data_IF_999658318911
#
_entry.id   IF_999658318911
#
_cell.length_a   1.000
_cell.length_b   1.000
_cell.length_c   1.000
_cell.angle_alpha   90.00
_cell.angle_beta   90.00
_cell.angle_gamma   90.00
#
_symmetry.space_group_name_H-M   'P 1'
#
loop_
_entity.id
_entity.type
_entity.pdbx_description
1 polymer ?
#
# COMPACT_ATOMS: atom_id res chain seq x y z
N UNK A 1 -14.35 23.37 -9.08
CA UNK A 1 -13.61 21.67 -9.82
C UNK A 1 -14.24 21.20 -8.04
N UNK A 2 -14.64 20.98 -7.44
CA UNK A 2 -15.29 20.38 -5.84
C UNK A 2 -15.53 18.84 -5.76
N UNK A 3 -17.34 18.64 -5.50
CA UNK A 3 -17.96 17.76 -5.43
C UNK A 3 -17.93 16.58 -5.85
N UNK A 4 -17.91 16.36 -7.05
CA UNK A 4 -17.91 14.42 -7.27
C UNK A 4 -16.14 14.20 -6.57
N UNK A 5 -15.29 14.95 -7.09
CA UNK A 5 -13.93 14.08 -6.46
C UNK A 5 -13.79 14.06 -5.31
N UNK A 6 -14.61 14.77 -4.33
CA UNK A 6 -14.66 14.98 -2.29
C UNK A 6 -15.37 13.20 -1.97
N UNK A 7 -16.63 12.69 -2.69
CA UNK A 7 -17.46 12.03 -2.85
C UNK A 7 -16.27 10.21 -3.52
N UNK A 8 -15.53 11.14 -4.40
CA UNK A 8 -14.91 9.80 -4.28
C UNK A 8 -14.03 9.29 -3.53
N UNK A 9 -12.93 10.13 -2.96
CA UNK A 9 -12.16 10.58 -2.00
C UNK A 9 -12.87 9.84 -0.84
N UNK A 10 -13.97 10.24 -0.72
CA UNK A 10 -14.71 9.68 1.12
C UNK A 10 -15.41 8.26 0.71
N UNK A 11 -15.43 7.63 -0.48
CA UNK A 11 -15.43 6.26 -0.90
C UNK A 11 -14.55 5.73 -0.66
N UNK A 12 -13.14 6.16 -1.06
CA UNK A 12 -12.35 5.55 -1.21
C UNK A 12 -11.39 5.64 0.51
N UNK A 13 -11.56 6.19 1.12
CA UNK A 13 -11.13 6.18 2.52
C UNK A 13 -12.18 5.18 3.78
N UNK A 14 -13.61 4.73 3.10
CA UNK A 14 -14.40 4.06 3.56
C UNK A 14 -13.88 2.87 3.13
N UNK A 15 -13.03 2.14 2.25
CA UNK A 15 -12.99 1.15 1.59
C UNK A 15 -11.79 1.21 1.71
N UNK A 16 -10.36 1.48 2.20
CA UNK A 16 -9.50 1.56 2.91
C UNK A 16 -10.05 1.01 4.46
N UNK A 17 -10.78 1.47 5.02
CA UNK A 17 -10.82 1.37 6.52
C UNK A 17 -11.68 -0.13 6.20
N UNK A 18 -13.07 -0.48 5.61
CA UNK A 18 -13.01 -1.48 5.61
C UNK A 18 -12.11 -2.66 5.09
N UNK A 19 -11.10 -2.30 4.07
CA UNK A 19 -10.20 -3.39 3.62
C UNK A 19 -9.18 -3.29 5.18
N UNK A 20 -8.57 -2.33 6.07
CA UNK A 20 -7.48 -2.66 7.27
C UNK A 20 -8.56 -3.34 8.10
N UNK A 21 -9.70 -3.49 8.33
CA UNK A 21 -10.57 -4.01 9.47
C UNK A 21 -10.07 -5.69 9.01
N UNK A 22 -10.77 -5.92 7.61
CA UNK A 22 -10.31 -7.10 7.01
C UNK A 22 -8.91 -7.78 7.18
N UNK A 23 -7.51 -6.90 7.21
CA UNK A 23 -6.63 -7.06 7.47
C UNK A 23 -6.15 -7.91 8.67
N UNK A 24 -6.94 -6.73 9.86
CA UNK A 24 -6.89 -7.17 11.41
C UNK A 24 -7.47 -8.71 11.89
N UNK A 25 -8.70 -8.70 11.39
CA UNK A 25 -9.13 -10.19 10.78
C UNK A 25 -8.57 -11.06 10.82
N UNK A 26 -8.41 -10.87 9.37
CA UNK A 26 -7.21 -11.51 9.07
C UNK A 26 -5.75 -12.08 9.78
N UNK A 27 -5.27 -11.46 10.40
CA UNK A 27 -4.45 -11.55 11.47
C UNK A 27 -4.63 -12.35 12.53
N UNK A 28 -5.73 -12.01 13.23
CA UNK A 28 -6.28 -12.78 14.34
C UNK A 28 -6.65 -14.02 13.92
N UNK A 29 -7.37 -14.29 13.04
CA UNK A 29 -7.95 -15.20 12.42
C UNK A 29 -6.43 -16.58 12.25
N UNK A 30 -5.56 -16.19 11.28
CA UNK A 30 -4.61 -16.63 11.21
C UNK A 30 -3.60 -16.84 12.40
N UNK A 31 -3.07 -16.28 13.60
CA UNK A 31 -2.92 -16.37 14.44
C UNK A 31 -3.13 -17.20 15.62
N UNK A 32 -4.23 -17.53 15.49
CA UNK A 32 -5.30 -18.66 16.21
C UNK A 32 -5.60 -19.83 15.63
N UNK A 33 -4.97 -19.87 14.49
CA UNK A 33 -5.62 -20.89 13.49
C UNK A 33 -5.33 -22.68 13.38
N UNK A 34 -3.89 -22.86 13.84
CA UNK A 34 -3.48 -23.96 14.48
C UNK A 34 -3.72 -24.28 16.23
N UNK A 35 -3.86 -23.38 16.55
CA UNK A 35 -5.10 -23.81 17.73
C UNK A 35 -6.22 -23.96 17.98
N UNK A 36 -6.77 -23.88 16.88
CA UNK A 36 -8.25 -23.76 17.01
C UNK A 36 -8.85 -24.32 16.08
N UNK A 37 -8.15 -25.34 15.47
CA UNK A 37 -7.99 -25.65 13.28
C UNK A 37 -9.36 -26.61 13.25
N UNK A 38 -9.73 -26.81 14.49
CA UNK A 38 -11.08 -28.01 14.50
C UNK A 38 -12.34 -27.46 14.62
N UNK A 39 -12.18 -26.39 14.78
CA UNK A 39 -13.40 -25.40 15.53
C UNK A 39 -13.19 -24.05 14.38
N UNK A 40 -12.15 -23.79 13.95
CA UNK A 40 -12.33 -21.65 13.01
C UNK A 40 -12.07 -23.23 11.65
N UNK A 41 -11.59 -24.25 11.15
CA UNK A 41 -11.99 -24.62 9.62
C UNK A 41 -13.01 -25.07 9.38
N UNK A 42 -14.04 -24.94 8.02
CA UNK A 42 -15.68 -25.64 7.78
C UNK A 42 -16.29 -24.37 7.88
N UNK A 43 -16.20 -23.00 8.27
CA UNK A 43 -17.10 -22.70 7.44
C UNK A 43 -16.93 -21.39 6.23
N UNK A 44 -17.48 -21.22 5.87
CA UNK A 44 -17.27 -20.15 4.29
C UNK A 44 -17.13 -18.58 4.63
N UNK A 45 -17.51 -18.65 5.69
CA UNK A 45 -17.16 -17.00 6.65
C UNK A 45 -15.62 -16.90 6.53
N UNK A 46 -14.75 -17.72 7.54
CA UNK A 46 -13.93 -18.11 7.93
C UNK A 46 -12.96 -17.88 7.38
N UNK A 47 -13.53 -19.01 6.14
CA UNK A 47 -12.27 -19.05 4.73
C UNK A 47 -12.00 -18.29 3.87
N UNK A 48 -13.55 -17.40 3.94
CA UNK A 48 -13.26 -15.62 3.30
C UNK A 48 -12.76 -14.88 3.79
N UNK A 49 -12.78 -14.68 5.31
CA UNK A 49 -11.59 -13.78 6.47
C UNK A 49 -9.61 -14.32 5.92
N UNK A 50 -10.09 -15.60 5.65
CA UNK A 50 -8.70 -15.95 5.78
C UNK A 50 -8.44 -16.04 3.70
N UNK A 51 -8.85 -15.77 2.91
CA UNK A 51 -8.69 -15.43 1.89
C UNK A 51 -7.89 -13.86 1.30
N UNK A 52 -6.62 -14.40 0.97
CA UNK A 52 -5.76 -13.12 1.11
C UNK A 52 -5.67 -12.71 -0.80
N UNK A 53 -6.46 -12.96 -1.11
CA UNK A 53 -6.28 -12.60 -2.92
C UNK A 53 -6.96 -11.25 -2.79
N UNK A 54 -7.39 -10.57 -2.43
CA UNK A 54 -8.27 -9.31 -2.91
C UNK A 54 -8.08 -8.28 -1.54
N UNK A 55 -7.75 -8.76 -0.25
CA UNK A 55 -7.51 -7.00 0.71
C UNK A 55 -5.91 -6.26 0.10
N UNK A 56 -5.05 -7.14 0.15
CA UNK A 56 -3.77 -6.35 0.19
C UNK A 56 -4.08 -5.20 -1.81
N UNK A 57 -4.20 -6.60 -3.06
CA UNK A 57 -4.23 -5.96 -4.15
C UNK A 57 -4.86 -4.43 -4.04
N UNK A 58 -6.36 -4.52 -3.55
CA UNK A 58 -7.00 -3.54 -3.65
C UNK A 58 -6.95 -2.16 -2.95
N UNK A 59 -5.83 -2.32 -1.62
CA UNK A 59 -5.48 -1.29 -1.05
C UNK A 59 -4.14 -0.93 -2.21
N UNK A 60 -3.64 -1.66 -3.04
CA UNK A 60 -2.23 -0.99 -4.30
C UNK A 60 -3.66 -0.10 -5.63
N UNK A 61 -4.89 -0.89 -5.81
CA UNK A 61 -5.48 -0.17 -6.76
C UNK A 61 -5.78 1.42 -6.37
N UNK A 62 -6.37 1.45 -4.84
CA UNK A 62 -6.92 2.53 -4.46
C UNK A 62 -6.00 3.42 -4.75
N UNK A 63 -4.66 3.07 -4.64
CA UNK A 63 -3.69 4.10 -3.95
C UNK A 63 -2.79 4.38 -5.53
N UNK A 64 -2.98 3.42 -6.61
CA UNK A 64 -2.60 3.77 -7.84
C UNK A 64 -3.70 5.05 -8.50
N UNK A 65 -4.70 4.85 -8.24
CA UNK A 65 -5.90 5.82 -8.49
C UNK A 65 -5.92 7.38 -7.75
N UNK A 66 -5.64 7.25 -6.34
CA UNK A 66 -5.46 8.74 -5.25
C UNK A 66 -3.61 9.39 -5.78
N UNK A 67 -3.04 8.56 -6.21
CA UNK A 67 -1.21 9.24 -6.48
C UNK A 67 -1.89 9.87 -7.77
N UNK A 68 -2.00 8.86 -8.73
CA UNK A 68 -2.22 9.52 -10.22
C UNK A 68 -3.27 11.09 -9.96
N UNK A 69 -4.57 11.10 -9.57
CA UNK A 69 -5.09 11.82 -8.83
C UNK A 69 -4.21 13.39 -8.51
N UNK A 70 -3.43 13.09 -7.64
CA UNK A 70 -2.23 13.68 -6.72
C UNK A 70 -1.72 14.27 -7.69
N UNK A 71 -0.91 13.47 -9.05
CA UNK A 71 0.03 13.84 -9.81
C UNK A 71 -0.75 14.79 -10.54
N UNK A 72 -1.74 14.77 -10.74
CA UNK A 72 -2.40 15.58 -11.84
C UNK A 72 -2.68 16.93 -11.19
N UNK A 73 -3.53 16.94 -10.05
CA UNK A 73 -3.21 17.84 -9.35
C UNK A 73 -2.14 18.74 -9.34
N UNK A 74 -1.15 17.98 -8.45
CA UNK A 74 0.50 19.44 -8.79
C UNK A 74 0.75 19.46 -9.46
N UNK A 75 0.71 19.10 -10.98
CA UNK A 75 1.18 19.75 -11.68
C UNK A 75 0.26 20.64 -12.18
N UNK A 76 -0.99 20.42 -12.50
CA UNK A 76 -2.28 22.02 -12.79
C UNK A 76 -2.10 22.95 -11.80
N UNK A 77 -1.32 22.81 -10.44
CA UNK A 77 -1.44 24.00 -9.73
C UNK A 77 -0.03 23.85 -9.73
N UNK A 78 1.34 23.68 -10.10
CA UNK A 78 2.47 23.86 -10.72
C UNK A 78 3.21 23.75 -9.00
N UNK A 79 2.44 23.01 -8.06
CA UNK A 79 3.69 22.50 -6.74
C UNK A 79 4.83 21.80 -7.36
N UNK A 80 6.00 21.80 -6.40
CA UNK A 80 7.24 20.94 -6.63
C UNK A 80 7.00 19.37 -6.16
N UNK A 81 7.79 18.84 -6.75
CA UNK A 81 7.56 17.18 -6.34
C UNK A 81 7.92 17.13 -5.06
N UNK A 82 9.03 18.21 -4.24
CA UNK A 82 9.32 18.13 -3.07
C UNK A 82 8.01 18.07 -1.90
N UNK A 83 6.81 19.11 -2.68
CA UNK A 83 5.82 19.35 -1.72
C UNK A 83 4.72 17.95 -1.88
N UNK A 84 4.86 17.24 -2.99
CA UNK A 84 4.38 15.53 -3.21
C UNK A 84 5.39 14.28 -2.21
N UNK A 85 5.51 14.60 -2.15
CA UNK A 85 7.24 14.18 -1.35
C UNK A 85 6.96 13.38 0.29
N UNK A 86 7.47 14.90 0.63
CA UNK A 86 6.86 15.25 1.94
C UNK A 86 5.63 14.63 2.48
N UNK A 87 4.42 15.35 1.69
CA UNK A 87 2.93 15.18 2.15
C UNK A 87 3.00 13.52 2.08
N UNK A 88 3.62 12.61 1.50
CA UNK A 88 3.60 11.15 1.62
C UNK A 88 4.48 10.88 2.86
N UNK A 89 5.80 11.13 2.99
CA UNK A 89 6.34 11.21 4.32
C UNK A 89 5.94 11.12 5.82
N UNK A 90 4.94 12.03 5.63
CA UNK A 90 4.54 12.47 6.41
C UNK A 90 2.94 11.59 7.33
N UNK A 91 2.73 11.56 6.18
CA UNK A 91 1.20 10.36 6.54
C UNK A 91 2.06 9.02 6.61
N UNK A 92 2.90 8.44 6.02
CA UNK A 92 3.31 6.80 6.04
C UNK A 92 4.39 7.18 7.36
N UNK A 93 5.30 7.59 7.66
CA UNK A 93 6.52 7.61 8.50
C UNK A 93 5.48 7.93 10.36
N UNK A 94 4.89 8.73 10.89
CA UNK A 94 4.10 8.85 12.05
C UNK A 94 3.76 7.53 12.51
N UNK A 95 2.62 6.91 11.84
CA UNK A 95 2.10 5.48 12.26
C UNK A 95 3.09 4.55 12.14
N UNK A 96 4.03 4.01 11.18
CA UNK A 96 4.94 3.18 11.07
C UNK A 96 5.96 3.84 12.25
N UNK A 97 6.76 4.52 12.85
CA UNK A 97 7.51 4.76 14.09
C UNK A 97 6.13 4.63 14.89
N UNK A 98 5.66 4.67 15.17
CA UNK A 98 4.43 4.51 16.44
C UNK A 98 4.26 2.64 16.55
N UNK A 99 4.10 2.11 15.48
CA UNK A 99 4.06 0.73 15.16
C UNK A 99 5.10 -0.08 15.79
N UNK A 100 6.59 1.00 15.31
CA UNK A 100 7.75 -0.15 15.85
C UNK A 100 7.61 0.02 17.43
N UNK A 101 7.63 1.08 17.61
CA UNK A 101 7.71 1.53 19.25
C UNK A 101 6.77 0.73 19.82
N UNK A 102 5.57 0.35 19.64
CA UNK A 102 4.84 -0.34 20.32
C UNK A 102 5.35 -1.86 20.59
N UNK A 103 5.70 -1.81 19.36
CA UNK A 103 6.28 -3.70 18.83
C UNK A 103 7.08 -3.51 20.14
N UNK A 104 7.99 -2.78 20.07
CA UNK A 104 9.62 -3.24 20.54
C UNK A 104 8.88 -2.36 22.14
N UNK A 105 8.31 -2.07 22.66
CA UNK A 105 7.81 -1.81 23.81
C UNK A 105 7.44 -2.70 24.60
N UNK A 106 6.34 -3.60 23.51
CA UNK A 106 5.60 -5.00 23.74
C UNK A 106 6.73 -6.07 24.24
N UNK A 107 7.75 -6.21 23.07
CA UNK A 107 8.61 -7.46 23.26
C UNK A 107 9.57 -6.79 24.76
N UNK A 108 10.04 -5.48 25.10
CA UNK A 108 10.58 -5.69 26.31
C UNK A 108 9.95 -5.81 27.66
N UNK A 109 8.76 -5.50 27.37
CA UNK A 109 7.62 -5.86 28.58
C UNK A 109 7.88 -7.35 28.90
N UNK A 110 7.43 -8.40 27.97
CA UNK A 110 8.02 -10.08 27.61
C UNK A 110 9.09 -10.30 27.96
N UNK A 111 10.20 -9.52 27.74
CA UNK A 111 11.68 -9.95 28.26
C UNK A 111 11.78 -9.58 29.70
N UNK A 112 11.20 -8.39 30.20
CA UNK A 112 11.38 -7.75 31.43
C UNK A 112 10.56 -8.89 32.70
N UNK A 113 9.04 -9.38 32.01
CA UNK A 113 8.57 -10.29 32.83
C UNK A 113 9.18 -12.03 32.83
N UNK A 114 9.88 -12.27 31.95
CA UNK A 114 10.98 -13.36 31.59
C UNK A 114 11.61 -13.00 32.62
N UNK A 115 12.57 -12.36 32.71
CA UNK A 115 13.92 -11.51 33.62
C UNK A 115 13.51 -11.85 34.98
N UNK A 116 11.88 -11.58 35.54
CA UNK A 116 11.16 -11.23 36.53
C UNK A 116 10.67 -13.13 37.55
N UNK A 117 11.16 -13.91 36.20
CA UNK A 117 10.35 -15.30 36.40
C UNK A 117 9.06 -15.38 36.24
N UNK A 118 8.51 -14.56 35.67
CA UNK A 118 6.51 -15.15 36.11
C UNK A 118 6.55 -15.71 34.61
N UNK A 119 7.06 -15.77 33.29
CA UNK A 119 7.18 -16.53 32.10
C UNK A 119 8.15 -17.15 32.05
N UNK A 120 8.17 -18.32 31.37
CA UNK A 120 9.41 -19.34 30.43
C UNK A 120 9.61 -18.83 29.61
N UNK A 121 10.70 -19.39 29.02
CA UNK A 121 10.49 -19.82 27.53
C UNK A 121 9.64 -19.19 26.50
N UNK A 122 9.69 -17.86 26.36
CA UNK A 122 8.59 -16.87 24.99
C UNK A 122 9.50 -16.96 23.87
N UNK A 123 8.73 -17.07 23.00
CA UNK A 123 9.64 -17.21 21.39
C UNK A 123 9.49 -15.36 21.09
N UNK A 124 8.53 -14.66 21.85
CA UNK A 124 9.00 -13.28 21.19
C UNK A 124 9.99 -12.78 21.78
N UNK A 125 10.06 -12.75 23.09
CA UNK A 125 11.73 -12.79 24.00
C UNK A 125 12.89 -13.46 23.31
N UNK A 126 12.77 -14.87 22.68
CA UNK A 126 13.71 -14.97 21.91
C UNK A 126 14.05 -14.62 20.68
N UNK A 127 12.99 -14.14 19.61
CA UNK A 127 13.00 -13.30 18.53
C UNK A 127 13.74 -11.47 18.68
N UNK A 128 13.23 -11.23 20.29
CA UNK A 128 13.72 -9.72 20.49
C UNK A 128 14.75 -9.67 20.85
N UNK A 129 15.60 -10.60 21.60
CA UNK A 129 16.85 -10.59 21.78
C UNK A 129 18.38 -11.10 20.47
N UNK A 130 17.50 -11.20 19.58
CA UNK A 130 17.84 -11.67 18.13
C UNK A 130 18.30 -10.34 17.36
N UNK A 131 17.29 -9.64 17.11
CA UNK A 131 17.07 -8.15 16.73
C UNK A 131 18.42 -7.36 16.69
N UNK A 132 19.39 -7.11 15.49
CA UNK A 132 20.52 -5.98 16.02
C UNK A 132 19.74 -4.63 15.29
N UNK A 133 20.94 -3.91 15.80
CA UNK A 133 20.68 -2.42 15.64
C UNK A 133 20.38 -1.93 13.74
N UNK A 134 20.84 -2.50 13.09
CA UNK A 134 21.01 -2.85 11.17
C UNK A 134 19.24 -3.52 10.98
N UNK A 135 18.73 -4.45 11.91
CA UNK A 135 17.73 -4.53 11.73
C UNK A 135 16.50 -3.47 11.90
N UNK A 136 17.14 -2.43 12.77
CA UNK A 136 16.13 -1.55 13.38
C UNK A 136 16.10 -0.40 12.46
N UNK A 137 16.88 0.01 12.15
CA UNK A 137 17.50 1.19 10.84
C UNK A 137 16.51 0.58 9.78
N UNK A 138 16.90 -0.63 8.83
CA UNK A 138 16.13 -1.26 7.74
C UNK A 138 14.74 -0.72 8.00
N UNK A 139 14.52 -1.67 8.91
CA UNK A 139 12.61 -1.48 9.02
C UNK A 139 12.04 -0.11 9.22
N UNK A 140 13.42 0.71 10.06
CA UNK A 140 12.67 2.18 10.59
C UNK A 140 12.49 2.93 9.26
N UNK A 141 13.44 2.78 8.15
CA UNK A 141 13.58 3.33 6.92
C UNK A 141 12.64 2.66 5.89
N UNK A 142 11.88 1.67 6.26
CA UNK A 142 11.04 0.65 5.82
C UNK A 142 11.84 -0.03 4.16
N UNK A 143 12.88 -0.18 3.78
CA UNK A 143 14.33 -1.00 3.70
C UNK A 143 13.84 -2.41 3.44
N UNK A 144 13.71 -2.91 4.18
CA UNK A 144 13.31 -4.71 4.66
C UNK A 144 13.29 -5.21 3.20
N UNK A 145 11.97 -5.09 2.44
CA UNK A 145 11.67 -5.86 1.55
C UNK A 145 12.88 -5.47 0.23
N UNK A 146 13.09 -4.17 -0.36
CA UNK A 146 14.13 -4.35 -1.31
C UNK A 146 15.41 -5.03 -1.46
N UNK A 147 15.96 -4.68 0.50
CA UNK A 147 16.89 -5.26 0.80
C UNK A 147 16.75 -7.03 1.13
N UNK A 148 15.75 -7.80 1.19
CA UNK A 148 15.35 -9.07 1.54
C UNK A 148 15.80 -9.57 2.97
N UNK A 149 15.44 -8.47 3.36
CA UNK A 149 15.78 -8.83 4.84
C UNK A 149 14.26 -8.91 5.62
N UNK A 150 14.36 -9.19 7.26
CA UNK A 150 13.47 -10.06 7.82
C UNK A 150 12.41 -8.64 8.33
N UNK A 151 11.29 -8.85 8.19
CA UNK A 151 10.29 -7.61 8.49
C UNK A 151 9.92 -7.70 10.45
N UNK A 152 10.39 -6.30 10.76
CA UNK A 152 9.98 -6.06 12.43
C UNK A 152 8.72 -6.55 13.00
N UNK A 153 7.78 -5.80 11.67
CA UNK A 153 6.51 -6.17 11.52
C UNK A 153 6.13 -6.72 10.53
N UNK A 154 5.37 -7.75 10.24
CA UNK A 154 4.93 -8.70 9.25
C UNK A 154 4.16 -7.70 8.38
N UNK A 155 3.05 -6.66 8.42
CA UNK A 155 2.21 -6.26 7.76
C UNK A 155 3.29 -5.01 7.12
N UNK A 156 4.11 -4.18 7.60
CA UNK A 156 4.66 -3.02 7.13
C UNK A 156 5.73 -3.60 5.48
N UNK A 157 5.50 -5.00 5.17
CA UNK A 157 5.56 -5.00 3.53
C UNK A 157 5.88 -4.39 3.20
N UNK A 158 4.11 -4.08 3.39
CA UNK A 158 3.02 -3.61 2.17
C UNK A 158 3.29 -2.07 1.90
N UNK A 159 4.01 -1.16 3.36
CA UNK A 159 4.35 0.22 3.21
C UNK A 159 5.64 0.14 2.70
N UNK A 160 6.39 -0.65 2.02
CA UNK A 160 7.56 -0.81 1.36
C UNK A 160 7.23 -0.35 0.21
N UNK A 161 5.75 -1.52 -0.71
CA UNK A 161 5.49 -1.19 -1.47
C UNK A 161 4.97 0.03 -2.06
N UNK A 162 4.53 0.97 -0.88
CA UNK A 162 3.88 2.60 -1.47
C UNK A 162 4.49 3.29 -1.16
N UNK A 163 5.81 2.86 -0.30
CA UNK A 163 6.95 4.09 -0.82
C UNK A 163 7.77 3.97 -1.74
N UNK A 164 7.74 2.72 -2.54
CA UNK A 164 8.49 2.87 -3.76
C UNK A 164 7.50 3.28 -5.00
N UNK A 165 6.43 2.67 -4.68
CA UNK A 165 5.35 3.08 -5.93
C UNK A 165 4.94 5.05 -5.77
N UNK A 166 5.57 5.51 -4.57
CA UNK A 166 5.60 6.86 -4.09
C UNK A 166 6.98 7.53 -5.34
N UNK A 167 7.65 6.83 -5.14
CA UNK A 167 9.64 7.06 -5.56
C UNK A 167 8.90 7.04 -7.45
N UNK A 168 8.52 5.81 -7.66
CA UNK A 168 8.09 5.73 -9.13
C UNK A 168 7.66 6.56 -9.58
N UNK A 169 6.90 7.11 -9.14
CA UNK A 169 5.21 8.70 -10.00
C UNK A 169 6.34 9.73 -9.33
N UNK A 170 7.47 10.06 -8.21
CA UNK A 170 7.89 10.92 -8.19
C UNK A 170 8.81 11.20 -9.32
N UNK A 171 9.69 10.32 -9.59
CA UNK A 171 10.50 10.05 -10.73
C UNK A 171 9.79 10.47 -12.24
N UNK A 172 8.24 10.10 -12.61
CA UNK A 172 8.00 10.22 -13.59
C UNK A 172 7.29 12.16 -13.50
N UNK A 173 7.02 12.15 -12.26
CA UNK A 173 6.10 13.94 -12.33
C UNK A 173 7.81 14.48 -12.64
N UNK A 174 8.70 14.22 -11.95
CA UNK A 174 10.23 14.86 -12.07
C UNK A 174 10.43 14.93 -13.93
N UNK A 175 10.59 14.09 -14.38
CA UNK A 175 10.93 13.70 -16.04
C UNK A 175 9.69 14.12 -16.89
N UNK A 176 8.84 14.40 -16.29
CA UNK A 176 7.30 15.00 -17.28
C UNK A 176 6.32 16.10 -16.92
N UNK A 177 6.80 16.41 -15.75
CA UNK A 177 5.73 18.01 -15.56
C UNK A 177 5.59 18.96 -16.27
N UNK A 178 6.84 19.29 -17.23
CA UNK A 178 6.85 20.56 -18.15
C UNK A 178 5.88 19.63 -19.47
N UNK A 179 5.70 18.60 -19.83
CA UNK A 179 4.68 18.16 -21.20
C UNK A 179 3.27 18.05 -20.03
N UNK A 180 3.10 17.98 -19.12
CA UNK A 180 1.82 18.04 -18.28
C UNK A 180 1.69 16.45 -17.88
N UNK A 181 0.39 16.45 -17.28
CA UNK A 181 -0.02 15.45 -16.12
C UNK A 181 -0.22 14.22 -16.82
N UNK A 182 -1.05 14.46 -18.05
CA UNK A 182 -0.79 12.99 -19.40
C UNK A 182 0.21 12.28 -19.25
N UNK A 183 1.32 12.73 -19.88
CA UNK A 183 2.89 12.03 -20.16
C UNK A 183 2.96 11.17 -19.10
N UNK A 184 2.81 11.98 -17.78
CA UNK A 184 3.28 11.02 -16.28
C UNK A 184 1.91 9.69 -16.22
N UNK A 185 0.92 10.05 -16.91
CA UNK A 185 -0.07 8.84 -16.76
C UNK A 185 0.61 7.60 -18.18
N UNK A 186 0.46 8.25 -18.98
CA UNK A 186 1.56 7.53 -20.29
C UNK A 186 3.05 6.80 -20.03
N UNK A 187 3.87 7.31 -19.18
CA UNK A 187 4.49 6.69 -18.35
C UNK A 187 4.85 5.63 -17.57
N UNK A 188 3.48 5.94 -16.70
CA UNK A 188 2.80 4.88 -15.72
C UNK A 188 2.27 3.50 -16.34
N UNK A 189 1.72 4.13 -17.56
CA UNK A 189 1.06 3.14 -17.95
C UNK A 189 2.11 1.95 -19.08
N UNK A 190 3.06 2.86 -19.36
CA UNK A 190 4.33 1.80 -19.83
C UNK A 190 4.98 1.22 -18.88
N UNK A 191 4.87 1.41 -18.02
CA UNK A 191 5.35 0.72 -16.29
C UNK A 191 4.60 -0.27 -16.23
N UNK A 192 3.28 0.05 -16.41
CA UNK A 192 2.69 -0.90 -16.22
C UNK A 192 2.68 -2.14 -16.97
N UNK A 193 2.44 -1.81 -18.46
CA UNK A 193 2.38 -3.37 -19.21
C UNK A 193 3.86 -3.74 -19.31
N UNK A 194 4.81 -3.00 -18.83
CA UNK A 194 6.58 -3.90 -18.74
C UNK A 194 6.28 -4.96 -17.33
N UNK A 195 5.67 -4.35 -16.65
CA UNK A 195 5.53 -5.16 -15.45
C UNK A 195 4.95 -6.47 -15.39
N UNK A 196 3.61 -6.14 -16.49
CA UNK A 196 2.66 -6.94 -17.08
C UNK A 196 3.69 -8.04 -17.81
N UNK A 197 4.37 -7.51 -18.93
CA UNK A 197 4.78 -8.41 -20.04
C UNK A 197 6.09 -9.11 -19.28
N UNK A 198 6.79 -8.72 -18.24
CA UNK A 198 7.90 -9.46 -17.58
C UNK A 198 7.25 -10.41 -16.73
N UNK A 199 6.20 -10.05 -16.05
CA UNK A 199 5.16 -10.86 -15.31
C UNK A 199 4.82 -12.69 -15.93
N UNK A 200 4.10 -12.31 -17.13
CA UNK A 200 3.72 -12.94 -18.36
C UNK A 200 4.77 -13.90 -18.32
N UNK A 201 5.94 -13.29 -19.37
CA UNK A 201 7.10 -13.78 -19.94
C UNK A 201 8.26 -14.16 -18.98
N UNK A 202 8.59 -13.84 -18.02
CA UNK A 202 9.36 -13.90 -17.27
C UNK A 202 9.08 -13.73 -15.60
N UNK A 203 8.39 -14.65 -15.57
CA UNK A 203 8.05 -14.08 -13.53
C UNK A 203 8.85 -14.42 -12.64
N UNK A 204 9.86 -15.34 -12.85
CA UNK A 204 10.87 -15.21 -11.76
C UNK A 204 12.01 -13.87 -12.07
N UNK A 205 11.50 -13.18 -12.94
CA UNK A 205 12.79 -11.75 -13.18
C UNK A 205 11.98 -10.89 -12.74
N UNK A 206 10.82 -10.97 -12.18
CA UNK A 206 9.95 -9.33 -11.85
C UNK A 206 10.50 -9.24 -10.35
N UNK A 207 11.21 -7.84 -11.04
CA UNK A 207 11.77 -7.43 -9.62
C UNK A 207 10.69 -6.70 -8.55
N UNK A 208 11.04 -6.17 -7.31
CA UNK A 208 10.45 -5.33 -6.68
C UNK A 208 10.88 -3.66 -7.15
N UNK A 209 9.72 -3.07 -7.21
CA UNK A 209 8.24 -3.29 -6.31
C UNK A 209 7.49 -3.53 -7.52
N UNK A 210 8.10 -4.12 -8.68
CA UNK A 210 7.30 -4.34 -9.91
C UNK A 210 6.49 -5.38 -9.93
N UNK A 211 6.58 -6.47 -8.97
CA UNK A 211 6.22 -7.78 -8.94
C UNK A 211 4.46 -7.42 -8.46
N UNK A 212 4.23 -6.46 -7.40
CA UNK A 212 2.82 -5.97 -7.31
C UNK A 212 2.48 -4.71 -8.12
N UNK A 213 3.43 -4.02 -8.97
CA UNK A 213 2.75 -2.59 -9.59
C UNK A 213 1.25 -3.00 -10.40
N UNK A 214 1.25 -3.97 -11.08
CA UNK A 214 -0.02 -4.53 -11.82
C UNK A 214 -1.54 -3.99 -11.31
N UNK A 215 -1.61 -4.55 -9.74
CA UNK A 215 -2.63 -3.90 -9.32
C UNK A 215 -2.87 -2.57 -8.68
N UNK A 216 -1.41 -1.38 -8.20
CA UNK A 216 -1.28 -0.15 -8.60
C UNK A 216 -1.56 0.40 -10.00
N UNK A 217 -1.45 -0.58 -11.00
CA UNK A 217 -1.32 0.14 -12.65
C UNK A 217 -3.03 0.49 -13.05
N UNK A 218 -4.02 -1.04 -12.62
CA UNK A 218 -5.06 -0.90 -12.59
C UNK A 218 -5.80 0.73 -12.06
N UNK A 219 -5.33 1.04 -10.46
CA UNK A 219 -5.79 2.52 -10.37
C UNK A 219 -5.55 3.56 -11.10
N UNK A 220 -4.24 3.38 -11.59
CA UNK A 220 -3.69 4.51 -12.81
C UNK A 220 -4.68 4.45 -13.74
N UNK A 221 -5.09 3.06 -14.52
CA UNK A 221 -5.92 3.02 -15.80
C UNK A 221 -7.38 3.72 -15.24
N UNK A 222 -7.90 3.14 -14.27
CA UNK A 222 -9.15 3.60 -13.52
C UNK A 222 -9.35 5.31 -13.78
N UNK A 223 -8.04 6.11 -13.19
CA UNK A 223 -8.32 7.21 -12.69
C UNK A 223 -7.92 8.21 -14.57
N UNK A 224 -7.17 7.31 -15.19
CA UNK A 224 -7.10 8.04 -16.51
C UNK A 224 -8.09 7.43 -17.41
N UNK A 225 -9.11 6.42 -17.14
CA UNK A 225 -10.86 6.41 -17.86
C UNK A 225 -11.77 7.52 -17.13
N UNK A 226 -11.79 7.48 -15.98
CA UNK A 226 -12.89 8.69 -15.52
C UNK A 226 -12.68 10.28 -15.50
N UNK A 227 -11.26 10.51 -15.77
CA UNK A 227 -10.57 12.04 -15.81
C UNK A 227 -9.80 12.26 -17.25
N UNK A 228 -9.49 11.30 -18.05
CA UNK A 228 -8.71 11.39 -19.59
C UNK A 228 -9.67 11.89 -20.05
N UNK A 229 -10.84 11.64 -20.29
CA UNK A 229 -11.81 12.37 -20.88
C UNK A 229 -12.70 13.65 -21.26
N UNK A 230 -11.95 14.65 -21.97
CA UNK A 230 -12.50 15.86 -22.38
C UNK A 230 -14.23 15.88 -21.82
N UNK A 231 -14.04 17.24 -20.94
CA UNK A 231 -15.51 17.72 -20.46
C UNK A 231 -16.53 17.64 -21.84
N UNK A 232 -16.23 18.02 -22.87
CA UNK A 232 -16.85 18.56 -24.29
C UNK A 232 -17.95 17.33 -24.33
N UNK A 233 -17.59 16.34 -23.97
CA UNK A 233 -18.12 14.92 -24.20
C UNK A 233 -19.11 14.42 -23.53
N UNK A 234 -18.89 15.02 -21.82
CA UNK A 234 -19.45 14.51 -21.14
C UNK A 234 -20.85 15.66 -20.54
N UNK A 235 -20.94 16.44 -21.25
CA UNK A 235 -22.10 17.03 -21.08
C UNK A 235 -22.64 17.28 -22.46
N UNK A 236 -22.49 16.74 -23.61
CA UNK A 236 -22.94 16.22 -24.87
C UNK A 236 -23.85 14.80 -24.60
N UNK A 237 -23.75 13.92 -23.76
CA UNK A 237 -24.56 12.52 -23.10
C UNK A 237 -25.57 13.23 -22.06
N UNK A 238 -25.14 14.09 -21.62
CA UNK A 238 -26.19 14.41 -20.48
C UNK A 238 -27.41 15.18 -21.61
N UNK A 239 -27.14 16.28 -22.38
CA UNK A 239 -28.35 16.76 -23.26
C UNK A 239 -29.27 15.40 -24.08
N UNK A 240 -28.45 14.49 -24.15
CA UNK A 240 -28.67 13.38 -25.23
C UNK A 240 -29.67 12.78 -24.14
N UNK A 241 -29.84 12.36 -23.26
CA UNK A 241 -30.61 11.39 -21.95
C UNK A 241 -32.40 12.76 -21.68
N UNK A 242 -31.80 13.63 -22.04
CA UNK A 242 -32.76 14.49 -20.92
C UNK A 242 -33.69 15.78 -22.50
N UNK A 243 -33.31 15.02 -23.40
CA UNK A 243 -33.79 16.01 -25.13
C UNK A 243 -34.77 15.42 -25.79
#
# INVERSE_FOLDING_TARGET
MKEPQKRTYASFDMWRGLLAIWVVLFHCVSNTQNDYANVIRGSGFVDFLLWSGLRVPMFFVISGYCMSAAAANLIDRDHTVGRFAVARIRRIYPPHLAALMIGFGVAGLFWLVQQLGYIQDNPTVAWFTKITAWDIAVNAMLLQVPLRLHSLNDVTWTLCYEVAFYAVIAVAIFAFRKQGWHWVLKALHVVTLLALLTTVLAPKWVLFPFDHWIGFGEGVLLFDLLCGRPWKERSRKGKALYG
#
